data_IF_276644007959
#
_entry.id   IF_276644007959
#
_cell.length_a   1.000
_cell.length_b   1.000
_cell.length_c   1.000
_cell.angle_alpha   90.00
_cell.angle_beta   90.00
_cell.angle_gamma   90.00
#
_symmetry.space_group_name_H-M   'P 1'
#
loop_
_entity.id
_entity.type
_entity.pdbx_description
1 polymer ?
#
# COMPACT_ATOMS: atom_id res chain seq x y z
N UNK A 1 6.08 7.03 -14.68
CA UNK A 1 6.09 5.91 -16.02
C UNK A 1 6.76 6.58 -17.20
N UNK A 2 7.11 5.82 -18.31
CA UNK A 2 7.69 6.60 -19.10
C UNK A 2 6.76 6.67 -20.39
N UNK A 3 6.87 7.83 -21.51
CA UNK A 3 5.66 8.20 -22.29
C UNK A 3 5.29 7.42 -23.15
N UNK A 4 5.73 6.17 -23.45
CA UNK A 4 5.76 5.18 -23.81
C UNK A 4 4.73 4.13 -23.56
N UNK A 5 5.35 3.83 -22.13
CA UNK A 5 4.01 3.43 -21.41
C UNK A 5 2.93 3.81 -20.99
N UNK A 6 2.85 4.91 -20.57
CA UNK A 6 1.60 6.13 -20.69
C UNK A 6 0.68 5.76 -21.73
N UNK A 7 0.78 5.85 -23.23
CA UNK A 7 0.25 5.52 -24.13
C UNK A 7 -0.60 3.76 -24.29
N UNK A 8 0.90 3.03 -24.13
CA UNK A 8 0.09 2.01 -23.88
C UNK A 8 -1.07 1.45 -22.73
N UNK A 9 -0.80 2.08 -21.80
CA UNK A 9 -1.74 1.71 -21.19
C UNK A 9 -3.06 2.27 -20.98
N UNK A 10 -3.08 3.12 -21.54
CA UNK A 10 -4.27 4.07 -22.17
C UNK A 10 -4.93 3.29 -23.71
N UNK A 11 -3.99 2.86 -24.23
CA UNK A 11 -5.01 2.09 -25.37
C UNK A 11 -5.37 0.48 -24.98
N UNK A 12 -4.32 -0.12 -23.77
CA UNK A 12 -5.18 -1.17 -23.34
C UNK A 12 -6.53 -0.74 -22.11
N UNK A 13 -6.66 0.08 -21.64
CA UNK A 13 -8.01 0.59 -21.18
C UNK A 13 -8.97 0.75 -21.41
N UNK A 14 -8.65 1.75 -23.28
CA UNK A 14 -10.24 1.22 -24.24
C UNK A 14 -10.57 0.08 -24.39
N UNK A 15 -9.43 -0.75 -24.73
CA UNK A 15 -9.44 -1.91 -24.97
C UNK A 15 -10.18 -3.04 -23.75
N UNK A 16 -10.31 -2.50 -22.79
CA UNK A 16 -11.22 -3.57 -21.96
C UNK A 16 -12.09 -2.80 -21.44
N UNK A 17 -12.40 -1.90 -21.69
CA UNK A 17 -14.20 -1.00 -21.75
C UNK A 17 -14.86 -1.93 -23.26
N UNK A 18 -14.19 -1.87 -24.01
CA UNK A 18 -14.77 -2.96 -25.19
C UNK A 18 -14.84 -4.38 -25.33
N UNK A 19 -13.96 -5.05 -24.32
CA UNK A 19 -13.71 -6.37 -23.65
C UNK A 19 -14.85 -6.70 -22.90
N UNK A 20 -15.48 -5.97 -21.94
CA UNK A 20 -16.61 -5.95 -20.88
C UNK A 20 -18.00 -5.78 -22.04
N UNK A 21 -18.00 -4.60 -22.20
CA UNK A 21 -18.89 -4.36 -23.40
C UNK A 21 -19.27 -5.80 -24.12
N UNK A 22 -18.46 -6.65 -24.49
CA UNK A 22 -18.54 -7.55 -25.36
C UNK A 22 -18.71 -9.08 -24.65
N UNK A 23 -18.32 -8.93 -23.03
CA UNK A 23 -18.00 -9.84 -21.97
C UNK A 23 -16.86 -10.64 -22.10
N UNK A 24 -16.05 -10.39 -23.28
CA UNK A 24 -15.15 -11.24 -23.32
C UNK A 24 -14.03 -11.20 -22.47
N UNK A 25 -14.33 -12.34 -21.55
CA UNK A 25 -13.69 -12.72 -20.04
C UNK A 25 -12.19 -13.03 -20.32
N UNK A 26 -11.83 -13.59 -21.47
CA UNK A 26 -10.42 -14.06 -21.75
C UNK A 26 -10.00 -12.74 -22.63
N UNK A 27 -10.22 -11.97 -23.02
CA UNK A 27 -9.88 -10.79 -23.58
C UNK A 27 -9.63 -9.89 -22.52
N UNK A 28 -10.38 -9.54 -21.34
CA UNK A 28 -10.48 -8.93 -20.22
C UNK A 28 -8.81 -9.23 -19.22
N UNK A 29 -9.33 -10.87 -19.07
CA UNK A 29 -7.84 -11.42 -18.33
C UNK A 29 -6.49 -10.92 -19.02
N UNK A 30 -6.40 -11.25 -20.48
CA UNK A 30 -5.24 -11.19 -21.21
C UNK A 30 -5.08 -9.51 -21.42
N UNK A 31 -5.68 -8.72 -21.19
CA UNK A 31 -5.43 -7.07 -21.18
C UNK A 31 -4.91 -6.92 -19.77
N UNK A 32 -5.54 -6.96 -18.58
CA UNK A 32 -5.24 -7.05 -17.14
C UNK A 32 -3.72 -7.34 -17.18
N UNK A 33 -3.39 -8.46 -17.45
CA UNK A 33 -1.62 -9.19 -17.23
C UNK A 33 -1.12 -8.35 -17.75
N UNK A 34 -1.58 -7.59 -19.57
CA UNK A 34 -0.82 -6.70 -19.92
C UNK A 34 -0.62 -5.34 -19.37
N UNK A 35 -1.47 -4.69 -18.65
CA UNK A 35 -1.84 -3.68 -18.21
C UNK A 35 -1.06 -3.53 -16.58
N UNK A 36 -0.84 -5.11 -15.72
CA UNK A 36 -0.18 -5.30 -14.62
C UNK A 36 1.64 -5.40 -14.97
N UNK A 37 1.77 -5.41 -15.93
CA UNK A 37 3.57 -5.53 -16.74
C UNK A 37 4.03 -4.55 -17.63
N UNK A 38 2.79 -3.38 -17.63
CA UNK A 38 3.40 -1.74 -17.78
C UNK A 38 3.67 -1.37 -16.63
N UNK A 39 3.15 -1.75 -15.50
CA UNK A 39 3.05 -0.76 -13.89
C UNK A 39 4.67 -1.43 -13.67
N UNK A 40 5.60 -0.51 -13.20
CA UNK A 40 6.85 -0.98 -13.08
C UNK A 40 6.44 -1.09 -11.22
N UNK A 41 7.18 -2.39 -10.95
CA UNK A 41 7.12 -2.95 -9.36
C UNK A 41 7.23 -1.84 -8.81
N UNK A 42 8.03 -0.63 -9.02
CA UNK A 42 8.59 0.53 -8.15
C UNK A 42 7.69 1.65 -8.27
N UNK A 43 6.49 1.63 -9.19
CA UNK A 43 5.65 2.80 -9.69
C UNK A 43 4.55 2.43 -8.79
N UNK A 44 4.17 0.91 -8.55
CA UNK A 44 2.84 0.59 -7.39
C UNK A 44 2.82 1.35 -6.33
N UNK A 45 4.26 1.99 -6.22
CA UNK A 45 4.11 3.08 -4.30
C UNK A 45 3.59 4.46 -5.33
N UNK A 46 3.61 4.87 -6.40
CA UNK A 46 3.11 6.13 -6.43
C UNK A 46 2.00 6.66 -6.26
N UNK A 47 1.01 5.72 -6.86
CA UNK A 47 -0.74 5.79 -7.79
C UNK A 47 -1.42 5.48 -6.06
N UNK A 48 -1.01 5.04 -5.03
CA UNK A 48 -1.78 4.79 -3.52
C UNK A 48 -1.67 5.75 -2.77
N UNK A 49 -0.93 7.30 -3.26
CA UNK A 49 -0.94 8.12 -2.38
C UNK A 49 -2.16 9.21 -1.62
N UNK A 50 -3.59 8.16 -2.07
CA UNK A 50 -4.97 8.84 -1.68
C UNK A 50 -5.55 7.65 -0.47
N UNK A 51 -4.68 6.74 -0.39
CA UNK A 51 -5.26 5.65 1.02
C UNK A 51 -4.02 5.56 1.71
N UNK A 52 -2.59 5.46 1.44
CA UNK A 52 -1.56 5.15 2.84
C UNK A 52 -1.17 6.25 3.30
N UNK A 53 -1.72 7.32 3.92
CA UNK A 53 -0.42 7.95 4.68
C UNK A 53 0.61 7.50 5.51
N UNK A 54 1.34 8.22 4.34
CA UNK A 54 2.65 7.06 4.79
C UNK A 54 2.92 7.82 6.55
N UNK A 55 3.58 6.80 7.57
CA UNK A 55 3.78 7.54 8.95
C UNK A 55 4.83 8.22 8.81
N UNK A 56 5.09 9.68 8.77
CA UNK A 56 6.06 10.45 8.68
C UNK A 56 6.69 10.25 10.38
N UNK A 57 7.46 9.43 10.55
CA UNK A 57 7.51 8.84 12.18
C UNK A 57 9.17 7.75 11.47
N UNK A 58 9.96 8.24 12.17
CA UNK A 58 11.44 7.06 12.09
C UNK A 58 11.49 5.63 12.96
N UNK A 59 12.30 5.25 12.80
CA UNK A 59 11.95 3.96 14.43
C UNK A 59 12.63 4.51 15.14
N UNK A 60 13.29 5.51 15.35
CA UNK A 60 13.70 6.11 16.51
C UNK A 60 12.88 6.93 17.52
N UNK A 61 11.88 7.79 16.51
CA UNK A 61 11.15 8.39 17.19
C UNK A 61 9.90 7.84 17.70
N UNK A 62 9.85 6.50 16.86
CA UNK A 62 8.37 5.52 17.27
C UNK A 62 9.12 4.86 18.82
N UNK A 63 10.11 4.79 18.82
CA UNK A 63 10.45 4.16 20.32
C UNK A 63 10.72 4.94 21.23
N UNK A 64 11.05 6.13 21.20
CA UNK A 64 10.62 7.15 21.77
C UNK A 64 9.36 7.70 22.32
N UNK A 65 8.47 7.52 21.30
CA UNK A 65 6.90 7.14 21.71
C UNK A 65 6.56 6.03 22.52
N UNK A 66 6.90 5.31 22.21
CA UNK A 66 6.82 4.23 22.72
C UNK A 66 7.02 3.78 24.72
N UNK A 67 7.98 4.22 24.87
CA UNK A 67 8.03 4.07 26.07
C UNK A 67 6.68 5.33 27.04
N UNK A 68 6.07 5.91 26.27
CA UNK A 68 5.22 6.76 27.16
C UNK A 68 3.54 6.42 26.10
N UNK A 69 3.22 6.60 25.44
CA UNK A 69 2.56 5.98 24.49
C UNK A 69 2.15 5.10 24.01
N UNK A 70 0.74 4.51 24.12
CA UNK A 70 0.40 3.28 23.45
C UNK A 70 -0.18 2.93 22.21
N UNK A 71 0.49 2.34 20.93
CA UNK A 71 0.34 2.12 19.51
C UNK A 71 -0.88 2.99 18.85
N UNK A 72 -2.04 2.87 19.91
CA UNK A 72 -3.35 3.60 19.32
C UNK A 72 -3.24 5.13 19.52
N UNK A 73 -2.09 5.20 20.71
CA UNK A 73 -2.31 7.22 20.97
C UNK A 73 -1.14 7.49 19.86
N UNK A 74 -0.25 6.56 20.00
CA UNK A 74 0.83 7.26 18.48
C UNK A 74 0.09 7.53 17.45
N UNK A 75 -0.83 6.36 16.79
CA UNK A 75 -1.60 6.37 15.55
C UNK A 75 -2.29 7.67 15.57
N UNK A 76 -2.72 8.29 16.75
CA UNK A 76 -3.24 9.37 16.98
C UNK A 76 -2.66 10.39 16.59
N UNK A 77 -1.82 10.47 17.97
CA UNK A 77 -0.33 11.37 17.88
C UNK A 77 -0.10 12.19 16.27
N UNK A 78 0.25 10.48 15.63
CA UNK A 78 0.86 11.03 14.32
C UNK A 78 -0.42 11.03 13.09
N UNK A 79 -1.68 10.94 13.00
CA UNK A 79 -2.95 11.90 12.23
C UNK A 79 -3.17 10.04 11.19
N UNK A 80 -2.92 9.13 11.86
CA UNK A 80 -2.44 7.76 10.68
C UNK A 80 -3.86 6.84 11.35
N UNK A 81 -4.17 5.66 10.76
CA UNK A 81 -5.05 5.30 11.54
C UNK A 81 -3.73 3.82 12.14
N UNK A 82 -4.59 3.11 12.99
CA UNK A 82 -4.19 2.01 13.93
C UNK A 82 -3.47 1.27 12.60
N UNK A 83 -3.88 0.68 12.07
CA UNK A 83 -3.75 -0.49 10.73
C UNK A 83 -2.08 0.20 9.87
N UNK A 84 -2.05 1.47 9.62
CA UNK A 84 -1.24 2.18 9.06
C UNK A 84 0.22 2.08 10.36
N UNK A 85 0.05 2.00 11.36
CA UNK A 85 1.09 2.37 12.65
C UNK A 85 1.55 0.95 12.48
N UNK A 86 0.58 -0.32 12.28
CA UNK A 86 0.90 -1.53 12.54
C UNK A 86 1.71 -1.93 11.17
N UNK A 87 1.16 -1.45 9.81
CA UNK A 87 2.02 -1.83 8.67
C UNK A 87 3.87 -1.25 9.08
N UNK A 88 3.76 0.19 9.23
CA UNK A 88 5.08 0.56 10.03
C UNK A 88 5.76 -0.01 11.05
N UNK A 89 5.45 -0.49 11.64
CA UNK A 89 6.29 -1.39 12.41
C UNK A 89 6.58 -2.85 12.17
N UNK A 90 5.61 -3.38 11.35
CA UNK A 90 5.82 -4.84 10.39
C UNK A 90 7.07 -4.59 9.59
N UNK A 91 7.29 -3.56 8.98
CA UNK A 91 8.20 -2.94 7.78
C UNK A 91 9.73 -2.76 8.72
N UNK A 92 9.53 -2.44 9.57
CA UNK A 92 10.55 -1.68 10.64
C UNK A 92 11.10 -3.21 11.36
N UNK A 93 10.50 -4.15 11.70
CA UNK A 93 10.59 -5.30 12.23
C UNK A 93 10.11 -4.97 13.95
N UNK A 94 9.65 -4.00 14.13
CA UNK A 94 9.21 -3.79 15.53
C UNK A 94 7.86 -4.32 16.15
N UNK A 95 7.02 -5.39 15.35
CA UNK A 95 6.27 -6.09 15.82
C UNK A 95 6.44 -6.92 17.12
N UNK A 96 6.38 -6.51 18.08
CA UNK A 96 6.64 -7.36 19.07
C UNK A 96 5.76 -8.68 19.08
N UNK A 97 5.51 -9.64 19.84
CA UNK A 97 5.21 -10.65 19.88
C UNK A 97 4.17 -10.29 21.07
N UNK A 98 2.77 -10.80 20.88
CA UNK A 98 2.28 -10.74 22.04
C UNK A 98 2.60 -11.55 22.75
N UNK A 99 3.25 -10.43 23.64
CA UNK A 99 3.14 -11.76 25.53
C UNK A 99 2.23 -11.74 25.79
N UNK A 100 1.63 -13.20 25.76
CA UNK A 100 0.44 -13.46 26.47
C UNK A 100 1.06 -13.23 28.16
N UNK A 101 0.17 -12.61 28.78
CA UNK A 101 0.09 -12.69 29.94
C UNK A 101 1.28 -13.40 31.17
N UNK A 102 2.16 -12.81 31.30
CA UNK A 102 3.15 -13.20 32.37
C UNK A 102 2.84 -12.62 33.94
N UNK A 103 1.23 -12.58 34.11
CA UNK A 103 1.34 -12.86 35.53
C UNK A 103 2.30 -13.41 36.55
N UNK A 104 3.08 -12.74 37.45
CA UNK A 104 3.45 -13.72 38.92
C UNK A 104 3.66 -11.89 39.91
#
# INVERSE_FOLDING_TARGET
MNAKNKKKRTEIIKQLCIAEDNENNAEIKRLGIALMSLEDPDEFDELHDNTRRRVELTVDEYLDYREIFTDQQIADICGVHEKTLYLFRKRNGLVIPRKEHMNK
#
